data_IF_830138622858
#
_entry.id   IF_830138622858
#
_cell.length_a   1.000
_cell.length_b   1.000
_cell.length_c   1.000
_cell.angle_alpha   90.00
_cell.angle_beta   90.00
_cell.angle_gamma   90.00
#
_symmetry.space_group_name_H-M   'P 1'
#
loop_
_entity.id
_entity.type
_entity.pdbx_description
1 polymer ?
#
# COMPACT_ATOMS: atom_id res chain seq x y z
N UNK A 1 15.78 -7.49 -0.57
CA UNK A 1 15.81 -8.37 0.70
C UNK A 1 14.78 -7.98 1.51
N UNK A 2 13.83 -9.07 1.67
CA UNK A 2 12.83 -9.38 3.35
C UNK A 2 14.19 -8.42 4.78
N UNK A 3 13.89 -7.52 4.92
CA UNK A 3 14.34 -7.28 6.43
C UNK A 3 13.40 -6.71 7.39
N UNK A 4 12.56 -8.08 7.98
CA UNK A 4 11.45 -7.00 8.42
C UNK A 4 11.97 -6.01 9.75
N UNK A 5 13.09 -6.09 10.28
CA UNK A 5 13.60 -5.07 11.22
C UNK A 5 13.78 -3.64 10.76
N UNK A 6 14.87 -3.67 9.07
CA UNK A 6 14.73 -2.44 8.86
C UNK A 6 13.47 -2.24 8.27
N UNK A 7 12.35 -3.25 7.66
CA UNK A 7 10.91 -2.54 7.46
C UNK A 7 10.07 -1.98 8.54
N UNK A 8 10.33 -2.42 10.12
CA UNK A 8 9.58 -2.14 11.31
C UNK A 8 10.27 -0.54 11.28
N UNK A 9 11.82 -0.19 11.31
CA UNK A 9 12.41 1.11 11.22
C UNK A 9 11.11 2.13 10.13
N UNK A 10 12.05 1.76 8.92
CA UNK A 10 11.38 2.34 7.89
C UNK A 10 9.58 2.66 7.52
N UNK A 11 8.54 1.71 9.18
CA UNK A 11 7.23 1.52 8.90
C UNK A 11 6.65 3.10 10.02
N UNK A 12 8.02 3.01 11.08
CA UNK A 12 8.00 3.97 11.95
C UNK A 12 7.82 5.67 11.52
N UNK A 13 9.14 6.10 10.40
CA UNK A 13 9.11 7.14 10.21
C UNK A 13 8.34 7.25 9.27
N UNK A 14 7.63 6.55 8.46
CA UNK A 14 6.48 6.42 7.46
C UNK A 14 4.74 6.84 8.11
N UNK A 15 4.40 6.55 9.52
CA UNK A 15 3.82 6.79 10.52
C UNK A 15 4.13 7.91 11.26
N UNK A 16 4.98 8.48 11.17
CA UNK A 16 5.10 9.73 11.91
C UNK A 16 5.11 10.90 10.66
N UNK A 17 5.11 10.78 10.06
CA UNK A 17 5.03 11.57 8.78
C UNK A 17 3.51 11.32 8.27
N UNK A 18 3.07 10.67 8.19
CA UNK A 18 1.56 10.36 7.95
C UNK A 18 0.62 10.90 8.95
N UNK A 19 0.96 10.61 10.19
CA UNK A 19 0.47 11.29 11.64
C UNK A 19 0.48 12.79 11.72
N UNK A 20 2.05 13.77 10.81
CA UNK A 20 2.47 15.00 11.08
C UNK A 20 1.27 15.21 9.28
N UNK A 21 1.25 15.33 8.60
CA UNK A 21 0.35 15.29 7.74
C UNK A 21 -0.85 15.36 8.29
N UNK A 22 -1.33 14.51 8.83
CA UNK A 22 -3.17 14.23 9.50
C UNK A 22 -3.19 15.36 10.21
N UNK A 23 -2.33 15.31 11.13
CA UNK A 23 -2.66 16.69 12.35
C UNK A 23 -2.76 17.95 12.05
N UNK A 24 -2.39 18.33 10.64
CA UNK A 24 -2.77 19.50 10.16
C UNK A 24 -4.02 19.64 9.36
N UNK A 25 -5.31 18.34 9.39
CA UNK A 25 -5.97 18.57 8.66
C UNK A 25 -7.21 19.17 9.94
N UNK A 26 -8.33 19.55 9.84
CA UNK A 26 -9.64 19.89 10.98
C UNK A 26 -10.87 18.99 10.26
N UNK A 27 -11.78 18.78 11.60
CA UNK A 27 -12.82 18.23 11.06
C UNK A 27 -13.70 18.31 9.84
N UNK A 28 -13.64 19.67 9.15
CA UNK A 28 -14.37 19.54 7.52
C UNK A 28 -13.69 18.58 6.80
N UNK A 29 -12.42 19.04 7.22
CA UNK A 29 -11.35 18.06 5.97
C UNK A 29 -11.34 16.64 6.07
N UNK A 30 -11.71 15.96 7.05
CA UNK A 30 -11.30 14.66 7.36
C UNK A 30 -12.76 14.07 6.53
N UNK A 31 -14.25 15.06 7.31
CA UNK A 31 -15.22 14.46 6.67
C UNK A 31 -15.53 15.25 5.01
N UNK A 32 -14.17 15.49 4.42
CA UNK A 32 -14.09 15.42 2.99
C UNK A 32 -13.77 14.52 2.14
N UNK A 33 -13.71 14.19 0.92
CA UNK A 33 -13.29 13.55 0.15
C UNK A 33 -11.86 13.36 -0.08
N UNK A 34 -11.18 12.05 -0.11
CA UNK A 34 -9.78 11.79 -0.10
C UNK A 34 -9.75 11.47 -1.75
N UNK A 35 -8.40 11.32 -1.88
CA UNK A 35 -8.15 10.61 -3.21
C UNK A 35 -8.82 9.77 -3.88
N UNK A 36 -9.20 8.29 -3.02
CA UNK A 36 -9.48 7.17 -3.24
C UNK A 36 -11.33 7.87 -3.82
N UNK A 37 -11.48 6.93 -4.62
CA UNK A 37 -13.21 6.99 -4.98
C UNK A 37 -14.61 6.76 -3.87
N UNK A 38 -15.20 7.36 -3.28
CA UNK A 38 -16.22 7.29 -2.70
C UNK A 38 -15.59 7.30 -0.90
N UNK A 39 -14.29 7.46 -1.03
CA UNK A 39 -13.76 7.33 0.55
C UNK A 39 -13.56 9.18 0.95
N UNK A 40 -14.10 9.38 1.98
CA UNK A 40 -13.50 10.33 3.00
C UNK A 40 -12.01 10.57 3.30
N UNK A 41 -11.13 11.25 3.69
CA UNK A 41 -10.04 11.46 4.56
C UNK A 41 -10.25 10.05 6.03
N UNK A 42 -11.54 10.19 6.59
CA UNK A 42 -11.65 9.35 7.84
C UNK A 42 -11.75 8.38 7.45
N UNK A 43 -12.09 7.82 6.30
CA UNK A 43 -12.45 6.34 5.58
C UNK A 43 -10.53 6.08 5.81
N UNK A 44 -9.83 6.83 4.85
CA UNK A 44 -8.77 6.10 4.87
C UNK A 44 -8.24 6.36 6.48
N UNK A 45 -7.78 7.14 7.26
CA UNK A 45 -7.39 7.11 8.73
C UNK A 45 -7.77 6.18 9.39
N UNK A 46 -9.17 6.05 8.80
CA UNK A 46 -9.73 4.43 9.92
C UNK A 46 -9.24 3.21 9.08
N UNK A 47 -9.55 2.84 7.75
CA UNK A 47 -8.37 1.91 6.88
C UNK A 47 -7.29 1.42 7.39
N UNK A 48 -6.35 2.35 7.67
CA UNK A 48 -5.01 2.37 7.89
C UNK A 48 -4.86 2.05 9.32
N UNK A 49 -5.87 2.70 10.19
CA UNK A 49 -6.02 1.82 11.71
C UNK A 49 -6.00 0.25 11.58
N UNK A 50 -7.76 0.17 10.92
CA UNK A 50 -8.13 -1.41 11.21
C UNK A 50 -6.91 -2.42 10.49
N UNK A 51 -6.31 -2.39 9.30
CA UNK A 51 -4.89 -2.87 8.61
C UNK A 51 -3.99 -2.69 9.58
N UNK A 52 -3.81 -2.20 10.96
CA UNK A 52 -2.45 -3.13 11.28
C UNK A 52 -2.81 -3.49 12.66
N UNK A 53 -4.43 -2.95 13.44
CA UNK A 53 -4.91 -4.53 13.98
C UNK A 53 -5.22 -5.76 13.35
N UNK A 54 -5.79 -5.75 12.07
CA UNK A 54 -5.70 -6.83 11.08
C UNK A 54 -4.21 -7.47 10.85
N UNK A 55 -3.16 -7.04 10.83
CA UNK A 55 -1.73 -7.73 10.63
C UNK A 55 -0.89 -7.64 11.75
N UNK A 56 -1.56 -7.38 13.46
CA UNK A 56 -1.49 -8.15 14.79
C UNK A 56 -1.88 -9.12 14.58
N UNK A 57 -3.37 -9.66 14.02
CA UNK A 57 -3.77 -10.93 14.39
C UNK A 57 -3.38 -11.62 13.57
N UNK A 58 -2.57 -11.70 12.23
CA UNK A 58 -1.65 -12.36 11.43
C UNK A 58 -0.51 -12.67 12.11
N UNK A 59 0.07 -11.88 12.82
CA UNK A 59 1.47 -12.37 13.47
C UNK A 59 1.22 -13.03 14.56
N UNK A 60 0.27 -12.89 15.55
CA UNK A 60 -0.22 -13.47 16.40
C UNK A 60 -1.37 -15.31 16.16
N UNK A 61 -1.39 -14.92 15.13
CA UNK A 61 -1.65 -17.11 14.05
C UNK A 61 -3.34 -16.53 14.12
N UNK A 62 -3.82 -15.09 14.02
CA UNK A 62 -5.56 -15.38 14.22
C UNK A 62 -5.90 -14.37 12.71
N UNK A 63 -6.69 -15.22 11.99
CA UNK A 63 -7.32 -14.81 11.03
C UNK A 63 -7.11 -12.87 10.58
N UNK A 64 -7.08 -12.24 9.32
CA UNK A 64 -6.68 -11.20 9.29
C UNK A 64 -8.07 -10.29 9.98
N UNK A 65 -9.08 -10.83 9.34
CA UNK A 65 -9.92 -10.15 9.46
C UNK A 65 -11.64 -11.58 9.89
N UNK A 66 -12.08 -10.90 10.92
CA UNK A 66 -13.45 -11.98 10.94
C UNK A 66 -14.07 -12.00 9.57
N UNK A 67 -14.37 -11.37 8.81
CA UNK A 67 -15.17 -11.49 7.59
C UNK A 67 -15.28 -10.12 6.37
N UNK A 68 -14.93 -10.32 5.55
CA UNK A 68 -14.73 -8.71 4.73
C UNK A 68 -15.87 -7.76 5.21
N UNK A 69 -16.77 -8.36 4.82
CA UNK A 69 -17.70 -7.43 5.93
C UNK A 69 -17.85 -6.76 6.80
N UNK A 70 -17.40 -7.11 8.25
CA UNK A 70 -16.63 -6.69 9.14
C UNK A 70 -16.11 -5.85 9.45
N UNK A 71 -14.95 -6.06 8.18
CA UNK A 71 -14.10 -5.06 7.84
C UNK A 71 -14.58 -3.46 7.62
N UNK A 72 -15.40 -4.00 6.69
CA UNK A 72 -16.16 -2.74 5.88
C UNK A 72 -17.01 -1.49 7.03
N UNK A 73 -17.92 -2.71 7.44
CA UNK A 73 -18.48 -2.25 8.59
C UNK A 73 -17.80 -1.58 9.52
N UNK A 74 -16.83 -2.09 10.17
CA UNK A 74 -15.73 -1.05 11.09
C UNK A 74 -15.19 0.41 10.44
N UNK A 75 -14.94 -0.09 9.11
CA UNK A 75 -14.57 1.31 8.35
C UNK A 75 -15.55 2.10 8.19
N UNK A 76 -16.76 1.66 7.51
CA UNK A 76 -18.05 2.73 7.28
C UNK A 76 -18.35 3.16 9.09
N UNK A 77 -18.63 2.90 10.04
CA UNK A 77 -18.91 3.21 11.38
C UNK A 77 -17.90 3.85 12.28
N UNK A 78 -16.30 4.21 11.53
CA UNK A 78 -15.60 4.91 12.56
C UNK A 78 -15.22 6.28 11.78
N UNK A 79 -15.16 5.93 10.21
CA UNK A 79 -14.71 7.22 9.05
C UNK A 79 -15.18 8.36 10.19
N UNK A 80 -16.51 8.71 10.28
CA UNK A 80 -17.04 10.08 10.71
C UNK A 80 -16.11 10.57 12.03
N UNK A 81 -15.78 9.53 12.72
CA UNK A 81 -15.24 10.41 13.79
C UNK A 81 -14.41 11.36 13.41
N UNK A 82 -14.23 12.49 14.92
CA UNK A 82 -13.53 13.58 14.75
C UNK A 82 -12.10 13.66 14.37
N UNK A 83 -11.74 14.04 14.31
CA UNK A 83 -10.09 14.29 14.03
C UNK A 83 -9.21 13.80 15.19
N UNK A 84 -8.94 14.57 16.48
CA UNK A 84 -8.59 13.60 17.68
C UNK A 84 -8.64 12.42 18.14
N UNK A 85 -9.69 11.67 17.42
CA UNK A 85 -9.87 10.26 17.92
C UNK A 85 -9.53 9.36 16.54
N UNK A 86 -9.43 10.05 15.44
CA UNK A 86 -9.11 9.39 14.11
C UNK A 86 -6.95 9.45 14.95
N UNK A 87 -6.24 10.15 14.73
CA UNK A 87 -5.31 10.83 15.43
C UNK A 87 -4.94 9.58 16.59
N UNK A 88 -5.93 9.93 17.91
CA UNK A 88 -5.40 8.77 18.86
C UNK A 88 -5.84 7.09 18.35
N UNK A 89 -6.34 6.67 17.70
CA UNK A 89 -6.87 5.42 17.39
C UNK A 89 -5.71 4.98 15.83
N UNK A 90 -5.25 6.16 15.00
CA UNK A 90 -3.91 6.01 14.37
C UNK A 90 -2.54 5.57 15.26
N UNK A 91 -2.46 6.11 16.38
CA UNK A 91 -1.50 6.35 16.47
C UNK A 91 -1.14 4.72 17.91
N UNK A 92 -2.85 4.77 18.40
CA UNK A 92 -3.00 3.17 19.11
C UNK A 92 -2.43 2.01 18.35
N UNK A 93 -3.53 2.19 17.44
CA UNK A 93 -2.91 1.08 16.53
C UNK A 93 -1.30 0.41 16.32
N UNK A 94 -0.99 1.98 15.55
CA UNK A 94 0.63 1.77 14.60
C UNK A 94 1.15 1.25 16.19
N UNK A 95 1.10 1.63 17.57
CA UNK A 95 1.95 1.34 18.29
C UNK A 95 1.93 -0.49 18.49
N UNK A 96 0.48 -0.53 18.62
CA UNK A 96 0.46 -2.63 18.49
C UNK A 96 1.07 -2.99 17.49
N UNK A 97 0.79 -2.78 16.51
CA UNK A 97 1.51 -3.23 15.59
C UNK A 97 3.13 -3.43 15.57
N UNK A 98 3.79 -2.46 16.14
CA UNK A 98 5.50 -1.90 16.14
C UNK A 98 5.56 -2.97 17.40
N UNK A 99 4.61 -2.94 18.80
CA UNK A 99 5.09 -3.87 19.67
C UNK A 99 5.11 -5.42 19.13
N UNK A 100 3.85 -5.58 18.35
CA UNK A 100 3.72 -6.68 17.98
C UNK A 100 4.89 -7.68 17.02
N UNK A 101 5.51 -6.11 15.79
CA UNK A 101 6.90 -6.83 15.19
C UNK A 101 7.84 -6.96 15.87
N UNK A 102 8.27 -6.37 16.91
CA UNK A 102 9.32 -6.14 17.52
C UNK A 102 9.19 -7.48 18.76
N UNK A 103 8.42 -8.15 19.18
CA UNK A 103 7.96 -9.19 20.02
C UNK A 103 8.03 -10.34 19.46
N UNK A 104 8.19 -10.41 17.49
CA UNK A 104 7.80 -11.45 16.76
C UNK A 104 9.12 -12.22 16.41
N UNK A 105 9.44 -13.45 16.54
CA UNK A 105 10.45 -14.25 16.45
C UNK A 105 10.68 -14.87 15.83
N UNK A 106 9.73 -15.35 14.93
CA UNK A 106 9.34 -16.00 13.78
C UNK A 106 9.31 -15.93 12.72
N UNK A 107 10.10 -15.04 12.12
CA UNK A 107 9.91 -14.44 10.31
C UNK A 107 9.94 -15.55 9.12
N UNK A 108 10.70 -16.43 9.56
CA UNK A 108 9.82 -17.65 8.36
C UNK A 108 8.62 -18.00 8.33
N UNK A 109 8.04 -18.04 9.37
CA UNK A 109 6.78 -18.92 9.87
C UNK A 109 5.59 -18.03 8.39
N UNK A 110 5.32 -18.80 7.48
CA UNK A 110 4.14 -18.83 6.90
C UNK A 110 2.77 -18.39 7.50
N UNK A 111 2.36 -17.20 7.12
CA UNK A 111 1.16 -16.55 7.19
C UNK A 111 -0.04 -16.48 6.34
N UNK A 112 -1.35 -16.32 6.91
CA UNK A 112 -2.47 -16.13 6.17
C UNK A 112 -2.93 -15.37 5.96
N UNK A 113 -2.89 -13.83 5.01
CA UNK A 113 -3.36 -12.83 4.54
C UNK A 113 -5.13 -12.84 4.30
N UNK A 114 -5.29 -11.70 3.75
CA UNK A 114 -6.97 -11.80 3.19
C UNK A 114 -7.24 -12.66 1.80
N UNK A 115 -8.37 -12.85 1.56
CA UNK A 115 -8.47 -14.37 0.69
C UNK A 115 -7.57 -15.08 0.29
N UNK A 116 -7.17 -15.82 1.70
CA UNK A 116 -6.29 -17.25 1.18
C UNK A 116 -4.92 -16.81 0.78
N UNK A 117 -4.88 -15.80 0.44
CA UNK A 117 -3.46 -15.44 0.28
C UNK A 117 -2.44 -16.16 1.52
N UNK A 118 -1.19 -16.67 0.93
CA UNK A 118 -0.43 -16.61 2.04
C UNK A 118 0.79 -16.17 1.85
N UNK A 119 2.03 -15.76 2.77
CA UNK A 119 3.17 -15.50 2.72
C UNK A 119 4.12 -15.31 3.74
N UNK A 120 5.45 -15.27 3.40
CA UNK A 120 6.16 -15.38 4.74
C UNK A 120 6.08 -14.40 5.74
N UNK A 121 6.27 -14.68 6.92
CA UNK A 121 5.52 -13.39 8.66
C UNK A 121 6.40 -12.27 8.31
N UNK A 122 7.84 -12.70 7.83
CA UNK A 122 8.60 -11.35 7.58
C UNK A 122 8.27 -10.45 6.38
N UNK A 123 7.59 -10.52 5.39
CA UNK A 123 7.32 -9.54 4.75
C UNK A 123 5.84 -8.89 5.27
N UNK A 124 5.33 -9.24 5.98
CA UNK A 124 4.07 -8.19 6.77
C UNK A 124 4.84 -7.17 7.32
N UNK A 125 5.93 -6.48 7.59
CA UNK A 125 6.22 -5.32 7.98
C UNK A 125 6.18 -3.92 6.35
N UNK A 126 6.88 -5.16 5.45
CA UNK A 126 6.59 -4.16 3.77
C UNK A 126 5.50 -3.65 3.61
N UNK A 127 4.50 -5.35 3.72
CA UNK A 127 3.02 -5.09 3.65
C UNK A 127 2.57 -3.83 4.13
N UNK A 128 3.01 -3.34 5.83
CA UNK A 128 2.38 -2.72 6.27
C UNK A 128 2.37 -1.41 5.84
N UNK A 129 4.32 -1.17 5.37
CA UNK A 129 4.86 0.09 4.94
C UNK A 129 3.73 0.43 3.99
N UNK A 130 3.70 -0.70 2.64
CA UNK A 130 3.18 -0.29 1.65
C UNK A 130 1.68 0.55 1.89
N UNK A 131 0.99 -0.01 2.62
CA UNK A 131 -0.87 0.20 3.37
C UNK A 131 0.00 1.85 3.83
N UNK A 132 0.68 1.98 4.61
CA UNK A 132 1.07 3.86 5.05
C UNK A 132 1.46 4.52 3.99
N UNK A 133 2.35 4.00 3.17
CA UNK A 133 2.90 5.29 2.12
C UNK A 133 2.13 5.33 1.14
N UNK A 134 1.74 4.19 0.66
CA UNK A 134 0.24 4.73 -0.74
C UNK A 134 -1.50 5.51 0.31
N UNK A 135 -0.98 5.09 1.26
CA UNK A 135 -2.46 6.02 1.70
C UNK A 135 -2.09 7.09 2.16
N UNK A 136 -1.00 7.81 2.40
CA UNK A 136 -0.50 9.07 2.74
C UNK A 136 -0.77 9.48 1.77
N UNK A 137 -0.24 9.09 0.85
CA UNK A 137 -0.94 9.83 -0.93
C UNK A 137 -2.53 10.10 -0.86
N UNK A 138 -2.88 8.89 -0.87
CA UNK A 138 -5.07 8.79 -0.89
C UNK A 138 -5.34 9.74 0.11
N UNK A 139 -4.61 10.16 1.08
CA UNK A 139 -4.91 10.94 2.15
C UNK A 139 -5.43 12.56 1.05
N UNK A 140 -4.12 12.79 0.78
CA UNK A 140 -4.62 14.24 -0.18
C UNK A 140 -4.67 15.63 0.77
N UNK A 141 -3.21 15.23 1.99
CA UNK A 141 -2.73 16.32 2.67
C UNK A 141 -1.63 16.83 2.20
N UNK A 142 -0.96 16.75 1.05
CA UNK A 142 0.02 17.59 0.18
C UNK A 142 1.23 16.40 0.22
N UNK A 143 1.36 15.63 0.32
CA UNK A 143 1.95 14.11 0.31
C UNK A 143 1.74 13.69 -0.88
N UNK A 144 2.43 13.79 -1.92
CA UNK A 144 2.41 12.51 -3.54
C UNK A 144 3.29 11.51 -3.55
N UNK A 145 3.23 10.64 -5.02
CA UNK A 145 4.21 10.14 -5.15
C UNK A 145 5.71 9.85 -5.50
N UNK A 146 5.66 11.49 -5.96
CA UNK A 146 7.02 12.33 -5.61
C UNK A 146 7.87 12.12 -4.66
N UNK A 147 7.01 12.14 -3.09
CA UNK A 147 7.49 12.77 -1.66
C UNK A 147 8.27 10.82 -0.97
N UNK A 148 7.67 9.85 -2.17
CA UNK A 148 7.76 8.23 -1.49
C UNK A 148 9.24 8.10 -1.29
N UNK A 149 9.74 7.97 -0.69
CA UNK A 149 11.35 6.87 -0.26
C UNK A 149 11.70 6.46 -1.24
N UNK A 150 12.86 6.46 -1.88
CA UNK A 150 13.30 6.03 -3.26
C UNK A 150 13.91 4.37 -3.18
N UNK A 151 13.82 3.64 -2.17
CA UNK A 151 14.16 2.36 -1.43
C UNK A 151 12.53 1.63 -1.39
N UNK A 152 11.70 2.31 -0.66
CA UNK A 152 9.96 1.99 -1.05
C UNK A 152 9.60 2.14 -2.47
N UNK A 153 10.10 3.09 -3.20
CA UNK A 153 9.56 3.22 -4.45
C UNK A 153 9.79 2.05 -5.81
N UNK A 154 11.40 1.77 -5.20
CA UNK A 154 11.98 0.56 -6.13
C UNK A 154 11.34 -0.65 -5.72
N UNK A 155 11.62 -1.02 -4.29
CA UNK A 155 10.79 -2.44 -4.03
C UNK A 155 9.16 -2.39 -4.20
N UNK A 156 8.33 -1.58 -3.57
CA UNK A 156 6.83 -1.28 -4.11
C UNK A 156 6.27 -2.02 -6.16
N UNK A 157 7.29 -1.15 -6.92
CA UNK A 157 7.69 -1.31 -7.85
C UNK A 157 7.94 -2.79 -8.47
N UNK A 158 8.70 -3.52 -7.96
CA UNK A 158 8.61 -4.88 -8.22
C UNK A 158 8.28 -5.48 -7.76
N UNK A 159 7.51 -5.01 -6.28
CA UNK A 159 6.22 -6.22 -6.11
C UNK A 159 4.97 -6.14 -6.89
N UNK A 160 4.37 -4.60 -7.41
CA UNK A 160 2.95 -4.66 -8.03
C UNK A 160 3.83 -5.32 -9.70
N UNK A 161 4.91 -4.86 -10.21
CA UNK A 161 5.67 -6.10 -11.18
C UNK A 161 5.38 -7.39 -11.77
N UNK A 162 5.67 -7.96 -10.30
CA UNK A 162 5.19 -9.14 -9.76
C UNK A 162 4.03 -9.67 -10.08
N UNK A 163 3.17 -8.80 -9.67
CA UNK A 163 1.72 -9.27 -9.41
C UNK A 163 0.73 -10.09 -10.44
N UNK A 164 1.32 -8.89 -11.92
CA UNK A 164 0.98 -9.79 -12.63
C UNK A 164 1.58 -10.51 -14.11
N UNK A 165 2.86 -10.41 -13.48
CA UNK A 165 3.70 -11.74 -14.27
C UNK A 165 3.05 -12.86 -14.80
N UNK A 166 3.17 -13.71 -15.92
CA UNK A 166 2.50 -14.81 -16.17
C UNK A 166 1.48 -14.69 -16.51
N UNK A 167 0.05 -14.01 -16.49
CA UNK A 167 -0.72 -13.65 -17.05
C UNK A 167 -0.97 -13.04 -17.95
N UNK A 168 -1.96 -13.92 -19.06
CA UNK A 168 -2.05 -14.04 -20.55
C UNK A 168 -2.95 -13.05 -20.82
N UNK A 169 -3.43 -12.37 -20.30
CA UNK A 169 -4.43 -11.34 -20.49
C UNK A 169 -3.87 -9.55 -20.10
N UNK A 170 -2.68 -10.12 -19.61
CA UNK A 170 -1.41 -8.47 -19.99
C UNK A 170 -0.71 -8.85 -21.06
N UNK A 171 -0.59 -8.69 -21.83
CA UNK A 171 1.02 -8.52 -22.68
C UNK A 171 2.02 -8.10 -22.05
N UNK A 172 3.31 -9.19 -22.51
CA UNK A 172 4.83 -8.85 -22.27
C UNK A 172 5.31 -8.04 -22.04
N UNK A 173 5.44 -6.95 -20.93
CA UNK A 173 5.44 -5.67 -20.53
C UNK A 173 6.75 -5.95 -19.98
N UNK A 174 7.84 -4.66 -20.57
CA UNK A 174 9.41 -4.30 -19.97
C UNK A 174 8.92 -3.07 -19.28
N UNK A 175 9.24 -2.94 -18.12
CA UNK A 175 8.97 -1.28 -17.30
C UNK A 175 10.32 -1.14 -17.21
N UNK A 176 10.61 0.33 -17.47
CA UNK A 176 11.59 1.40 -17.24
C UNK A 176 11.77 2.54 -16.30
N UNK A 177 12.35 2.28 -15.13
CA UNK A 177 12.00 3.66 -14.59
C UNK A 177 13.95 4.18 -14.26
N UNK A 178 14.01 5.40 -13.60
CA UNK A 178 15.10 5.45 -12.48
C UNK A 178 15.04 4.46 -11.61
N UNK A 179 16.05 3.77 -11.56
CA UNK A 179 16.50 2.85 -10.62
C UNK A 179 16.36 1.05 -10.46
N UNK A 180 15.20 0.90 -11.74
CA UNK A 180 15.79 -0.44 -12.32
C UNK A 180 14.76 -0.83 -13.84
N UNK A 181 14.81 -2.10 -13.71
CA UNK A 181 14.10 -2.48 -14.90
C UNK A 181 13.19 -3.84 -13.97
N UNK A 182 12.14 -3.72 -14.70
CA UNK A 182 11.15 -4.76 -14.00
C UNK A 182 10.29 -5.87 -15.50
N UNK A 183 9.84 -6.59 -15.44
CA UNK A 183 8.42 -7.27 -16.41
C UNK A 183 7.41 -7.56 -15.54
N UNK A 184 6.60 -7.44 -16.71
CA UNK A 184 5.25 -8.00 -15.72
C UNK A 184 4.41 -8.15 -17.22
N UNK A 185 3.54 -9.29 -16.87
CA UNK A 185 2.44 -9.83 -17.87
C UNK A 185 2.66 -11.20 -18.50
N UNK A 186 2.36 -11.78 -19.52
CA UNK A 186 2.36 -12.96 -20.54
C UNK A 186 3.88 -13.02 -21.34
N UNK A 187 4.03 -14.01 -21.59
CA UNK A 187 5.26 -14.38 -22.46
C UNK A 187 5.41 -14.17 -24.00
N UNK A 188 3.41 -14.15 -24.42
CA UNK A 188 3.09 -14.86 -25.71
C UNK A 188 2.57 -13.14 -26.28
N UNK A 189 3.04 -12.50 -27.08
CA UNK A 189 2.24 -11.43 -28.10
C UNK A 189 3.67 -10.60 -28.52
N UNK A 190 2.95 -9.48 -28.78
CA UNK A 190 4.53 -8.24 -29.35
C UNK A 190 4.31 -7.83 -27.93
N UNK A 191 5.69 -7.43 -27.38
CA UNK A 191 5.85 -6.88 -25.94
C UNK A 191 6.25 -5.69 -26.20
N UNK A 192 5.42 -4.36 -25.17
CA UNK A 192 5.23 -3.46 -24.89
C UNK A 192 6.68 -2.71 -23.81
N UNK A 193 7.78 -1.84 -24.03
CA UNK A 193 8.05 -1.23 -23.34
C UNK A 193 7.42 -0.04 -22.91
N UNK A 194 7.17 0.17 -21.11
CA UNK A 194 7.02 1.16 -20.82
C UNK A 194 7.96 2.20 -19.54
N UNK A 195 8.02 3.33 -20.14
CA UNK A 195 9.25 4.10 -19.39
C UNK A 195 8.16 5.44 -18.78
N UNK A 196 9.07 6.27 -17.63
CA UNK A 196 8.68 6.99 -16.77
C UNK A 196 9.71 7.48 -15.24
N UNK A 197 9.32 8.19 -15.13
CA UNK A 197 9.70 9.04 -13.40
C UNK A 197 9.30 7.37 -12.92
N UNK A 198 9.98 7.48 -11.89
CA UNK A 198 9.57 6.45 -11.12
C UNK A 198 8.39 6.74 -10.16
N UNK A 199 7.73 8.34 -9.68
CA UNK A 199 6.61 7.92 -9.49
C UNK A 199 5.32 7.99 -10.49
N UNK A 200 5.67 8.22 -11.89
CA UNK A 200 4.30 7.87 -13.01
C UNK A 200 4.54 5.81 -13.32
N UNK A 201 5.50 5.77 -13.00
CA UNK A 201 5.41 3.80 -13.14
C UNK A 201 4.72 3.09 -11.82
N UNK A 202 4.96 3.72 -10.72
CA UNK A 202 4.69 3.42 -9.01
C UNK A 202 2.94 3.62 -9.22
N UNK A 203 3.02 4.69 -9.87
CA UNK A 203 1.45 5.48 -10.05
C UNK A 203 0.35 4.42 -10.90
N UNK A 204 1.54 4.42 -12.20
CA UNK A 204 0.31 2.64 -12.81
C UNK A 204 -0.05 1.97 -12.18
N UNK A 205 1.61 1.71 -11.77
CA UNK A 205 1.13 0.40 -11.32
C UNK A 205 0.15 0.21 -9.65
N UNK A 206 -0.06 0.97 -9.18
CA UNK A 206 -0.50 0.76 -8.27
C UNK A 206 -2.38 1.59 -8.75
N UNK A 207 -2.70 1.83 -9.84
CA UNK A 207 -3.78 2.36 -10.16
C UNK A 207 -4.08 3.95 -9.83
N UNK A 208 -3.25 4.68 -9.24
CA UNK A 208 -3.37 6.19 -8.24
C UNK A 208 -2.72 7.43 -9.77
N UNK A 209 -2.61 6.70 -10.71
CA UNK A 209 -2.36 7.39 -12.13
C UNK A 209 -2.97 6.57 -13.45
N UNK A 210 -3.11 7.14 -14.31
CA UNK A 210 -3.98 6.91 -15.73
C UNK A 210 -2.62 6.39 -16.67
N UNK A 211 -1.51 6.77 -16.22
CA UNK A 211 -0.17 6.53 -17.14
C UNK A 211 -0.23 7.36 -18.37
N UNK A 212 -0.97 8.23 -18.32
CA UNK A 212 -0.85 9.36 -19.80
C UNK A 212 0.45 10.17 -19.89
N UNK A 213 1.18 9.79 -18.27
CA UNK A 213 2.86 11.05 -18.36
C UNK A 213 3.94 9.41 -18.82
N UNK A 214 3.58 8.30 -19.26
CA UNK A 214 4.26 7.37 -19.79
C UNK A 214 5.10 7.51 -21.38
N UNK A 215 6.07 6.87 -21.52
CA UNK A 215 6.25 6.48 -22.69
C UNK A 215 6.41 4.90 -22.96
N UNK A 216 5.39 4.83 -24.36
CA UNK A 216 5.02 3.77 -24.99
C UNK A 216 5.68 3.27 -26.20
N UNK A 217 6.44 1.92 -26.13
CA UNK A 217 6.99 1.37 -27.50
C UNK A 217 6.88 0.05 -27.35
N UNK A 218 6.39 -0.41 -28.70
CA UNK A 218 5.94 -2.14 -29.25
C UNK A 218 4.48 -1.89 -29.36
N UNK A 219 3.78 -0.86 -28.48
CA UNK A 219 2.14 -0.73 -28.06
C UNK A 219 1.59 0.23 -27.45
N UNK A 220 0.23 0.10 -27.20
CA UNK A 220 -0.38 1.04 -26.49
C UNK A 220 0.30 0.87 -24.73
N UNK A 221 -0.17 1.38 -23.68
CA UNK A 221 0.12 1.24 -22.42
C UNK A 221 -0.51 0.20 -22.26
N UNK A 222 -1.01 -0.91 -21.34
CA UNK A 222 -1.08 -1.92 -21.26
C UNK A 222 -1.92 -1.78 -19.77
N UNK A 223 -2.97 -2.25 -20.03
CA UNK A 223 -4.42 -2.08 -19.18
C UNK A 223 -4.51 -3.19 -18.39
N UNK A 224 -3.90 -2.37 -16.86
CA UNK A 224 -3.32 -3.75 -15.56
C UNK A 224 -4.66 -4.35 -15.24
N UNK A 225 -5.20 -5.40 -14.52
CA UNK A 225 -6.56 -5.62 -13.64
C UNK A 225 -6.24 -5.46 -12.41
N UNK A 226 -7.82 -4.51 -12.06
CA UNK A 226 -7.64 -3.95 -10.82
C UNK A 226 -7.05 -4.95 -9.27
N UNK A 227 -6.27 -3.92 -8.38
CA UNK A 227 -5.64 -4.52 -7.48
C UNK A 227 -6.10 -4.86 -6.68
#
# INVERSE_FOLDING_TARGET
MIDPVSDLRSLREATDRLLTAAAGLDNAAVAGPSRLPGWTRGHVLTHVSRNADALVNVLEGRPMYVTGEARDADIERDAPRPLPEQLDDLRASAERFQEAGRAFGDWERTVELRNGVTDRAGRVPFRRLVEVELHHVDLGAGYELEDLPKEFTERETEFLAERWSGRSDVPPTRIVAAGGEWRTGGSEGTPVTVSGSPADVLGWLSGRRDGSALECAGGPLPVLPPL
#
